data_IF_559028816742
#
_entry.id   IF_559028816742
#
_cell.length_a   1.000
_cell.length_b   1.000
_cell.length_c   1.000
_cell.angle_alpha   90.00
_cell.angle_beta   90.00
_cell.angle_gamma   90.00
#
_symmetry.space_group_name_H-M   'P 1'
#
loop_
_entity.id
_entity.type
_entity.pdbx_description
1 polymer ?
#
# COMPACT_ATOMS: atom_id res chain seq x y z
N UNK A 1 -15.43 -28.83 -6.61
CA UNK A 1 -14.68 -27.99 -5.56
C UNK A 1 -15.74 -27.92 -4.08
N UNK A 2 -15.61 -27.73 -3.29
CA UNK A 2 -16.34 -27.44 -2.07
C UNK A 2 -17.05 -26.31 -2.46
N UNK A 3 -17.96 -25.53 -1.78
CA UNK A 3 -18.31 -24.44 -1.51
C UNK A 3 -17.90 -23.26 -0.76
N UNK A 4 -17.37 -22.73 -1.07
CA UNK A 4 -16.32 -21.51 0.15
C UNK A 4 -17.05 -20.87 0.66
N UNK A 5 -17.56 -20.87 1.55
CA UNK A 5 -18.60 -20.37 3.08
C UNK A 5 -17.61 -19.08 4.08
N UNK A 6 -18.59 -18.10 3.22
CA UNK A 6 -17.38 -16.80 3.99
C UNK A 6 -18.67 -16.75 5.54
N UNK A 7 -18.21 -16.15 6.33
CA UNK A 7 -18.63 -15.65 7.94
C UNK A 7 -18.27 -14.50 8.24
N UNK A 8 -18.50 -13.34 9.16
CA UNK A 8 -18.50 -12.46 9.60
C UNK A 8 -17.97 -12.98 11.01
N UNK A 9 -17.30 -12.30 11.67
CA UNK A 9 -16.72 -12.71 12.82
C UNK A 9 -17.55 -12.51 13.97
N UNK A 10 -17.69 -13.46 15.31
CA UNK A 10 -18.48 -12.32 16.86
C UNK A 10 -17.75 -10.98 17.25
N UNK A 11 -16.32 -11.17 16.99
CA UNK A 11 -16.00 -9.96 17.32
C UNK A 11 -16.21 -9.27 19.27
N UNK A 12 -16.14 -11.28 20.02
CA UNK A 12 -16.51 -10.76 21.10
C UNK A 12 -15.47 -10.91 21.93
N UNK A 13 -14.57 -11.10 21.55
CA UNK A 13 -13.23 -11.10 22.85
C UNK A 13 -12.30 -10.00 23.37
N UNK A 14 -12.26 -10.11 23.81
CA UNK A 14 -11.57 -8.82 24.64
C UNK A 14 -10.21 -7.98 23.74
N UNK A 15 -9.04 -9.14 23.16
CA UNK A 15 -8.42 -8.40 22.24
C UNK A 15 -9.20 -8.08 20.98
N UNK A 16 -10.22 -8.09 20.91
CA UNK A 16 -10.64 -7.75 19.70
C UNK A 16 -11.22 -6.31 20.15
N UNK A 17 -11.80 -5.94 21.25
CA UNK A 17 -12.40 -4.81 21.87
C UNK A 17 -10.93 -4.13 22.05
N UNK A 18 -9.75 -4.50 22.90
CA UNK A 18 -8.64 -4.25 22.61
C UNK A 18 -8.24 -3.24 21.66
N UNK A 19 -7.95 -3.94 20.27
CA UNK A 19 -7.88 -4.05 19.25
C UNK A 19 -8.54 -2.69 18.65
N UNK A 20 -9.65 -2.40 18.75
CA UNK A 20 -10.75 -1.14 18.14
C UNK A 20 -10.51 -0.42 19.47
N UNK A 21 -10.18 -0.24 20.46
CA UNK A 21 -9.82 0.73 21.57
C UNK A 21 -9.02 1.55 21.04
N UNK A 22 -7.25 0.88 21.32
CA UNK A 22 -6.25 1.15 20.71
C UNK A 22 -6.30 1.89 19.36
N UNK A 23 -7.08 1.20 18.38
CA UNK A 23 -6.78 2.20 17.27
C UNK A 23 -8.45 3.59 16.73
N UNK A 24 -8.90 3.33 17.84
CA UNK A 24 -9.75 4.25 18.44
C UNK A 24 -9.03 5.16 18.54
N UNK A 25 -8.17 5.15 19.88
CA UNK A 25 -7.20 6.02 20.27
C UNK A 25 -6.46 6.85 19.58
N UNK A 26 -5.82 5.88 18.81
CA UNK A 26 -4.84 6.26 17.54
C UNK A 26 -5.25 7.54 16.47
N UNK A 27 -6.64 7.53 16.03
CA UNK A 27 -7.40 8.37 15.53
C UNK A 27 -7.42 9.25 16.25
N UNK A 28 -8.28 9.44 17.21
CA UNK A 28 -8.27 10.52 18.12
C UNK A 28 -7.18 11.34 18.36
N UNK A 29 -6.65 10.68 18.67
CA UNK A 29 -4.83 11.41 18.88
C UNK A 29 -4.27 12.08 17.65
N UNK A 30 -4.52 11.26 16.26
CA UNK A 30 -4.44 12.22 15.32
C UNK A 30 -5.44 12.92 14.71
N UNK A 31 -6.66 12.73 14.96
CA UNK A 31 -7.42 14.04 14.93
C UNK A 31 -6.94 15.16 15.53
N UNK A 32 -6.77 15.38 16.59
CA UNK A 32 -6.26 16.04 17.71
C UNK A 32 -5.11 16.76 17.43
N UNK A 33 -4.02 15.72 16.73
CA UNK A 33 -2.62 16.41 16.15
C UNK A 33 -3.62 16.84 14.82
N UNK A 34 -4.23 17.13 13.87
CA UNK A 34 -4.80 18.11 12.42
C UNK A 34 -5.03 18.92 13.75
N UNK A 35 -5.73 19.13 14.33
CA UNK A 35 -6.60 20.30 14.84
C UNK A 35 -5.89 21.46 15.38
N UNK A 36 -4.30 20.39 15.99
CA UNK A 36 -3.64 21.36 16.51
C UNK A 36 -2.64 22.34 15.75
N UNK A 37 -2.56 21.66 14.48
CA UNK A 37 -1.72 22.11 13.55
C UNK A 37 -2.57 23.03 12.47
N UNK A 38 -3.63 22.96 12.77
CA UNK A 38 -4.64 24.03 11.86
C UNK A 38 -5.27 24.92 12.61
N UNK A 39 -5.37 25.20 13.84
CA UNK A 39 -5.11 25.82 15.16
C UNK A 39 -4.43 26.64 15.02
N UNK A 40 -2.86 26.06 15.70
CA UNK A 40 -1.90 27.13 15.70
C UNK A 40 -1.13 27.66 14.04
N UNK A 41 -1.05 27.23 12.92
CA UNK A 41 -0.71 27.01 12.16
C UNK A 41 0.15 25.96 11.40
N UNK A 42 0.65 25.61 10.35
CA UNK A 42 1.82 24.82 10.20
C UNK A 42 2.97 24.90 10.34
N UNK A 43 3.25 26.34 11.06
CA UNK A 43 4.43 26.88 11.83
C UNK A 43 5.14 25.71 12.86
N UNK A 44 4.41 24.93 13.56
CA UNK A 44 4.09 23.82 14.51
C UNK A 44 4.66 22.96 14.09
N UNK A 45 5.23 22.12 12.42
CA UNK A 45 5.01 21.59 12.05
C UNK A 45 7.28 21.48 11.52
N UNK A 46 7.65 20.80 10.72
CA UNK A 46 8.37 20.13 10.07
C UNK A 46 8.52 21.30 9.24
N UNK A 47 7.66 21.40 8.16
CA UNK A 47 7.80 22.13 6.90
C UNK A 47 7.91 23.39 7.08
N UNK A 48 8.44 23.72 5.29
CA UNK A 48 9.13 24.80 5.48
C UNK A 48 8.57 25.67 3.78
N UNK A 49 8.87 26.68 3.16
CA UNK A 49 8.42 26.91 2.29
C UNK A 49 9.35 26.09 0.66
N UNK A 50 10.37 25.39 1.36
CA UNK A 50 11.10 24.78 0.50
C UNK A 50 10.79 23.20 0.64
N UNK A 51 10.20 22.76 1.84
CA UNK A 51 9.85 21.40 1.89
C UNK A 51 7.75 21.61 2.30
N UNK A 52 7.31 21.34 1.54
CA UNK A 52 5.84 21.52 1.54
C UNK A 52 5.14 20.47 1.78
N UNK A 53 5.91 19.38 1.44
CA UNK A 53 5.28 18.06 1.90
C UNK A 53 5.97 16.91 2.67
N UNK A 54 5.68 17.26 4.01
CA UNK A 54 6.20 16.80 5.14
C UNK A 54 5.96 15.04 5.42
N UNK A 55 5.90 14.86 6.25
CA UNK A 55 5.19 13.30 7.10
C UNK A 55 4.53 12.61 6.70
N UNK A 56 3.64 13.52 6.82
CA UNK A 56 1.64 13.18 6.72
C UNK A 56 1.59 12.96 4.76
N UNK A 57 2.20 13.77 4.02
CA UNK A 57 2.32 12.99 2.78
C UNK A 57 3.19 11.71 2.59
N UNK A 58 4.28 11.78 3.27
CA UNK A 58 4.78 10.53 3.04
C UNK A 58 3.81 8.75 4.08
N UNK A 59 3.18 9.21 4.86
CA UNK A 59 1.92 8.19 5.00
C UNK A 59 1.07 8.01 3.65
N UNK A 60 0.35 9.33 3.68
CA UNK A 60 -0.97 9.37 2.84
C UNK A 60 -0.43 8.76 1.33
N UNK A 61 0.58 9.22 0.90
CA UNK A 61 0.92 8.15 -0.16
C UNK A 61 1.50 7.12 -0.25
N UNK A 62 2.44 6.44 0.96
CA UNK A 62 1.99 4.78 1.08
C UNK A 62 0.71 4.10 0.85
N UNK A 63 -0.26 4.70 1.79
CA UNK A 63 -1.45 4.20 1.79
C UNK A 63 -2.39 3.97 0.60
N UNK A 64 -1.89 4.96 -0.05
CA UNK A 64 -2.78 4.97 -1.88
C UNK A 64 -1.66 4.36 -2.49
N UNK A 65 -0.58 4.03 -2.91
CA UNK A 65 -0.15 3.20 -3.58
C UNK A 65 -0.41 1.69 -3.32
N UNK A 66 -0.19 1.50 -1.98
CA UNK A 66 -0.68 0.24 -1.30
C UNK A 66 -2.08 -0.28 -1.41
N UNK A 67 -3.05 1.03 -1.48
CA UNK A 67 -4.35 0.82 -1.54
C UNK A 67 -4.44 -0.15 -2.95
N UNK A 68 -3.74 0.62 -4.15
CA UNK A 68 -4.15 0.25 -5.44
C UNK A 68 -3.40 -1.05 -5.71
N UNK A 69 -2.01 -1.41 -4.48
CA UNK A 69 -1.87 -3.39 -4.58
C UNK A 69 -2.67 -4.06 -4.17
N UNK A 70 -3.37 -3.62 -2.76
CA UNK A 70 -4.17 -4.65 -2.22
C UNK A 70 -4.78 -5.30 -2.58
N UNK A 71 -5.32 -4.21 -3.85
CA UNK A 71 -6.85 -4.87 -4.89
C UNK A 71 -6.07 -5.83 -6.07
N UNK A 72 -5.08 -6.08 -6.36
CA UNK A 72 -4.45 -6.85 -7.03
C UNK A 72 -4.56 -8.02 -6.64
N UNK A 73 -4.73 -8.74 -5.70
CA UNK A 73 -4.88 -10.05 -5.11
C UNK A 73 -6.27 -10.39 -5.55
N UNK A 74 -7.45 -9.37 -5.44
CA UNK A 74 -9.16 -9.47 -5.77
C UNK A 74 -8.84 -9.71 -7.34
N UNK A 75 -7.78 -8.98 -7.91
CA UNK A 75 -7.80 -8.77 -9.74
C UNK A 75 -7.60 -10.21 -10.01
N UNK A 76 -6.46 -10.93 -9.15
CA UNK A 76 -5.54 -11.92 -9.78
C UNK A 76 -6.45 -13.13 -9.70
N UNK A 77 -7.81 -13.30 -8.67
CA UNK A 77 -8.87 -14.14 -8.47
C UNK A 77 -10.00 -14.35 -9.32
N UNK A 78 -10.30 -12.85 -10.00
CA UNK A 78 -11.68 -12.47 -10.53
C UNK A 78 -11.20 -11.93 -12.20
N UNK A 79 -10.10 -11.13 -12.78
CA UNK A 79 -9.84 -10.98 -13.80
C UNK A 79 -8.95 -11.95 -14.32
N UNK A 80 -8.02 -12.69 -13.86
CA UNK A 80 -7.00 -13.54 -14.46
C UNK A 80 -7.61 -15.02 -13.80
N UNK A 81 -8.55 -15.35 -13.72
CA UNK A 81 -9.41 -16.58 -13.07
C UNK A 81 -8.56 -17.91 -12.30
N UNK A 82 -7.47 -17.19 -11.68
CA UNK A 82 -6.87 -17.84 -10.69
C UNK A 82 -7.56 -18.37 -9.37
N UNK A 83 -8.05 -19.29 -9.86
CA UNK A 83 -9.51 -20.38 -8.53
C UNK A 83 -8.90 -19.63 -7.17
N UNK A 84 -7.38 -20.37 -6.74
CA UNK A 84 -6.89 -20.16 -5.22
C UNK A 84 -6.96 -18.89 -4.78
N UNK A 85 -7.14 -17.99 -5.44
CA UNK A 85 -7.09 -16.21 -4.70
C UNK A 85 -8.53 -16.03 -4.92
N UNK A 86 -9.52 -16.68 -5.44
CA UNK A 86 -11.29 -16.11 -5.44
C UNK A 86 -11.35 -15.67 -4.14
N UNK A 87 -11.41 -16.56 -3.06
CA UNK A 87 -11.29 -16.54 -1.50
C UNK A 87 -11.31 -15.49 -0.97
N UNK A 88 -10.19 -15.20 -1.61
CA UNK A 88 -9.29 -13.48 -0.98
C UNK A 88 -10.27 -12.26 -1.31
N UNK A 89 -10.51 -12.65 -2.21
CA UNK A 89 -11.49 -10.93 -3.32
C UNK A 89 -11.80 -9.95 -2.18
N UNK A 90 -12.98 -10.54 -1.65
CA UNK A 90 -13.32 -9.51 -0.48
C UNK A 90 -12.61 -8.74 0.51
N UNK A 91 -11.55 -9.46 0.81
CA UNK A 91 -10.88 -9.05 2.16
C UNK A 91 -9.75 -8.04 1.41
N UNK A 92 -9.73 -8.49 0.01
CA UNK A 92 -8.56 -7.30 -0.66
C UNK A 92 -9.26 -6.39 -1.29
N UNK A 93 -10.69 -6.52 -1.21
CA UNK A 93 -11.34 -5.51 -1.85
C UNK A 93 -11.40 -4.25 -0.54
N UNK A 94 -12.02 -4.38 0.47
CA UNK A 94 -12.12 -4.07 1.83
C UNK A 94 -11.07 -3.69 2.11
N UNK A 95 -9.75 -3.94 2.02
CA UNK A 95 -8.30 -3.37 2.43
C UNK A 95 -8.12 -2.09 1.77
N UNK A 96 -8.21 -2.48 0.10
CA UNK A 96 -8.08 -1.55 -0.98
C UNK A 96 -8.49 -0.07 -0.20
N UNK A 97 -9.79 -0.27 -0.27
CA UNK A 97 -11.11 0.97 0.30
C UNK A 97 -10.98 1.39 1.84
N UNK A 98 -10.19 0.72 2.45
CA UNK A 98 -9.65 1.16 4.01
C UNK A 98 -8.42 1.92 3.56
N UNK A 99 -6.85 1.23 3.28
CA UNK A 99 -5.87 1.79 3.33
C UNK A 99 -6.32 3.74 2.04
N UNK A 100 -7.03 3.76 1.14
CA UNK A 100 -7.04 4.75 0.14
C UNK A 100 -7.69 5.82 1.17
N UNK A 101 -8.78 5.14 1.78
CA UNK A 101 -9.75 6.39 3.08
C UNK A 101 -8.74 6.72 4.01
N UNK A 102 -7.69 6.35 4.36
CA UNK A 102 -6.53 6.34 5.22
C UNK A 102 -5.94 7.09 4.86
N UNK A 103 -5.26 7.40 3.62
CA UNK A 103 -4.63 7.61 3.05
C UNK A 103 -5.09 9.71 2.38
N UNK A 104 -6.12 9.66 2.01
CA UNK A 104 -7.23 10.69 1.63
C UNK A 104 -7.41 11.36 3.06
N UNK A 105 -7.76 10.80 4.38
CA UNK A 105 -8.13 11.65 5.47
C UNK A 105 -6.79 12.17 5.91
N UNK A 106 -5.79 11.50 5.53
CA UNK A 106 -4.42 12.54 6.21
C UNK A 106 -4.29 13.67 5.27
N UNK A 107 -4.17 13.68 3.76
CA UNK A 107 -4.19 14.34 2.84
C UNK A 107 -4.90 15.83 3.57
N UNK A 108 -6.38 15.57 3.57
CA UNK A 108 -7.03 16.52 3.47
C UNK A 108 -7.24 16.97 4.96
N UNK A 109 -6.82 16.52 6.42
CA UNK A 109 -5.95 17.45 7.56
C UNK A 109 -5.18 18.11 7.29
N UNK A 110 -4.42 17.58 6.22
CA UNK A 110 -2.74 18.51 6.24
C UNK A 110 -3.16 19.21 5.38
N UNK A 111 -4.30 19.69 4.72
CA UNK A 111 -4.46 21.12 3.83
C UNK A 111 -4.09 21.85 3.90
N UNK A 112 -4.51 22.50 5.69
CA UNK A 112 -4.59 23.99 5.52
C UNK A 112 -5.49 24.54 5.84
N UNK A 113 -6.06 24.24 4.68
CA UNK A 113 -7.39 24.96 4.28
C UNK A 113 -8.33 24.03 3.55
N UNK A 114 -8.67 22.49 4.50
CA UNK A 114 -9.39 21.63 4.36
C UNK A 114 -11.23 22.10 3.80
N UNK A 115 -11.44 23.50 4.34
CA UNK A 115 -12.92 24.07 3.99
C UNK A 115 -12.57 24.43 2.23
N UNK A 116 -12.20 24.99 1.68
CA UNK A 116 -11.66 25.43 0.59
C UNK A 116 -11.19 24.06 -0.56
N UNK A 117 -11.05 22.34 -0.31
CA UNK A 117 -11.14 21.17 -0.77
C UNK A 117 -12.27 21.45 -1.88
N UNK A 118 -13.62 21.49 -1.58
CA UNK A 118 -14.76 21.73 -2.34
C UNK A 118 -14.62 23.00 -3.83
N UNK A 119 -13.52 23.73 -3.60
CA UNK A 119 -13.32 24.88 -4.55
C UNK A 119 -12.69 24.30 -5.53
N UNK A 120 -11.93 23.63 -5.36
CA UNK A 120 -10.52 22.91 -5.87
C UNK A 120 -11.23 21.40 -6.41
N UNK A 121 -12.37 21.31 -6.14
CA UNK A 121 -13.14 19.75 -6.57
C UNK A 121 -14.15 20.49 -7.94
N UNK A 122 -14.38 21.88 -7.19
CA UNK A 122 -15.84 22.26 -8.57
C UNK A 122 -15.31 23.30 -9.56
N UNK A 123 -13.82 23.96 -9.53
CA UNK A 123 -12.96 24.70 -10.55
C UNK A 123 -11.47 23.81 -11.07
N UNK A 124 -11.92 23.10 -11.54
CA UNK A 124 -10.67 21.91 -12.24
C UNK A 124 -9.69 22.82 -13.61
N UNK A 125 -8.43 22.81 -13.30
CA UNK A 125 -7.65 22.86 -14.19
C UNK A 125 -7.27 21.68 -15.14
N UNK A 126 -7.74 21.47 -15.72
CA UNK A 126 -7.85 19.76 -16.83
C UNK A 126 -6.27 19.97 -16.87
N UNK A 127 -5.31 20.59 -16.92
CA UNK A 127 -3.84 20.52 -17.34
C UNK A 127 -2.99 19.86 -16.07
N UNK A 128 -3.94 20.23 -14.51
CA UNK A 128 -3.02 19.85 -13.66
C UNK A 128 -3.55 18.24 -13.57
N UNK A 129 -2.10 17.73 -12.86
CA UNK A 129 -2.18 15.96 -12.83
C UNK A 129 -2.86 16.03 -11.12
N UNK A 130 -2.58 17.07 -10.40
CA UNK A 130 -3.26 17.18 -8.97
C UNK A 130 -4.94 17.14 -8.89
N UNK A 131 -5.58 17.88 -10.40
CA UNK A 131 -6.97 17.58 -10.17
C UNK A 131 -7.16 16.40 -10.93
N UNK A 132 -6.50 15.61 -11.58
CA UNK A 132 -6.98 14.58 -12.29
C UNK A 132 -6.60 13.15 -11.29
N UNK A 133 -5.74 13.39 -9.72
CA UNK A 133 -5.67 12.63 -9.16
C UNK A 133 -6.83 12.57 -8.15
N UNK A 134 -7.95 13.85 -8.10
CA UNK A 134 -9.31 13.58 -7.28
C UNK A 134 -10.22 13.24 -7.82
N UNK A 135 -10.39 13.02 -9.31
CA UNK A 135 -11.34 12.19 -9.92
C UNK A 135 -10.68 10.34 -9.82
N UNK A 136 -9.45 10.26 -9.93
CA UNK A 136 -8.70 9.14 -9.66
C UNK A 136 -9.27 8.61 -8.40
N UNK A 137 -8.98 8.85 -7.20
CA UNK A 137 -8.94 8.66 -5.96
C UNK A 137 -10.55 7.92 -5.94
N UNK A 138 -11.73 9.47 -6.13
CA UNK A 138 -12.96 9.43 -6.10
C UNK A 138 -13.41 7.82 -6.69
N UNK A 139 -13.00 8.02 -8.08
CA UNK A 139 -13.69 7.05 -9.20
C UNK A 139 -12.86 5.51 -8.43
N UNK A 140 -12.21 5.77 -8.12
CA UNK A 140 -11.48 3.97 -7.16
C UNK A 140 -12.49 3.58 -6.05
N UNK A 141 -12.82 4.86 -4.83
CA UNK A 141 -13.74 4.08 -4.13
C UNK A 141 -14.84 3.61 -4.59
N UNK A 142 -15.66 4.44 -5.91
CA UNK A 142 -16.86 4.10 -6.06
C UNK A 142 -16.48 2.69 -6.98
N UNK A 143 -15.83 2.79 -7.43
CA UNK A 143 -15.83 1.36 -8.45
C UNK A 143 -15.54 0.08 -7.41
N UNK A 144 -14.34 -0.13 -6.55
CA UNK A 144 -14.01 -1.02 -5.57
C UNK A 144 -15.33 -1.14 -4.80
N UNK A 145 -16.08 -0.49 -4.38
CA UNK A 145 -17.68 -0.08 -3.48
C UNK A 145 -18.63 -1.08 -3.98
N UNK A 146 -19.05 -0.90 -5.30
CA UNK A 146 -19.52 -1.36 -6.59
C UNK A 146 -19.25 -2.68 -6.92
N UNK A 147 -17.42 -2.79 -6.87
CA UNK A 147 -17.22 -4.69 -7.17
C UNK A 147 -17.19 -5.32 -5.91
N UNK A 148 -17.00 -4.56 -4.95
CA UNK A 148 -17.43 -5.25 -3.46
C UNK A 148 -18.97 -5.76 -3.56
N UNK A 149 -19.93 -4.54 -3.68
CA UNK A 149 -21.16 -5.10 -3.36
C UNK A 149 -21.71 -6.38 -4.68
N UNK A 150 -20.96 -6.55 -5.67
CA UNK A 150 -21.16 -7.15 -6.58
C UNK A 150 -20.97 -8.48 -6.74
N UNK A 151 -19.93 -8.74 -5.60
CA UNK A 151 -18.97 -10.19 -5.08
C UNK A 151 -19.86 -10.50 -3.92
N UNK A 152 -20.70 -9.62 -3.27
CA UNK A 152 -21.45 -10.08 -2.00
C UNK A 152 -22.62 -10.68 -2.36
N UNK A 153 -23.51 -10.01 -2.97
CA UNK A 153 -25.02 -9.82 -3.70
C UNK A 153 -24.68 -11.59 -4.64
N UNK A 154 -25.61 -12.67 -4.19
CA UNK A 154 -25.42 -13.69 -4.81
C UNK A 154 -26.10 -13.23 -6.60
N UNK A 155 -27.16 -12.77 -6.37
CA UNK A 155 -27.72 -12.05 -7.89
C UNK A 155 -26.71 -11.04 -8.82
N UNK A 156 -25.80 -10.75 -8.74
CA UNK A 156 -24.94 -9.51 -8.84
C UNK A 156 -23.44 -10.29 -9.19
N UNK A 157 -23.59 -11.15 -8.62
CA UNK A 157 -22.09 -11.96 -8.86
C UNK A 157 -21.78 -12.02 -10.36
N UNK A 158 -22.47 -12.53 -10.85
CA UNK A 158 -22.33 -12.93 -12.66
C UNK A 158 -21.28 -11.81 -13.09
N UNK A 159 -21.64 -9.92 -12.53
CA UNK A 159 -21.32 -8.89 -12.95
C UNK A 159 -20.12 -8.80 -12.51
N UNK A 160 -19.24 -9.65 -11.78
CA UNK A 160 -18.32 -9.35 -10.81
C UNK A 160 -16.53 -9.42 -11.46
N UNK A 161 -16.85 -10.32 -12.44
CA UNK A 161 -16.02 -10.32 -13.56
C UNK A 161 -15.44 -8.98 -14.47
N UNK A 162 -16.66 -8.40 -15.11
CA UNK A 162 -16.60 -7.35 -16.17
C UNK A 162 -16.34 -6.20 -15.07
N UNK A 163 -16.65 -5.62 -13.73
CA UNK A 163 -16.61 -4.56 -13.14
C UNK A 163 -15.34 -5.23 -11.76
N UNK A 164 -14.54 -6.16 -12.22
CA UNK A 164 -13.38 -6.50 -11.33
C UNK A 164 -12.45 -5.45 -12.72
N UNK A 165 -12.52 -6.10 -14.25
CA UNK A 165 -11.69 -5.48 -15.33
C UNK A 165 -11.68 -4.23 -15.23
N UNK A 166 -12.74 -3.81 -14.83
CA UNK A 166 -12.94 -1.81 -14.45
C UNK A 166 -12.02 -1.47 -13.75
N UNK A 167 -12.39 -2.26 -12.00
CA UNK A 167 -11.47 -1.40 -10.96
C UNK A 167 -9.77 -2.02 -11.12
N UNK A 168 -9.40 -3.43 -12.31
CA UNK A 168 -8.21 -3.96 -12.19
C UNK A 168 -7.83 -2.25 -13.14
N UNK A 169 -7.81 -1.55 -14.57
CA UNK A 169 -8.04 -0.83 -15.70
C UNK A 169 -7.85 0.70 -14.67
N UNK A 170 -8.90 0.71 -13.61
CA UNK A 170 -9.01 2.19 -12.98
C UNK A 170 -7.56 2.27 -11.93
N UNK A 171 -7.27 1.08 -11.12
CA UNK A 171 -6.19 1.21 -10.59
C UNK A 171 -4.99 1.54 -11.13
N UNK A 172 -4.47 0.58 -12.08
CA UNK A 172 -3.53 1.05 -12.70
C UNK A 172 -3.08 2.70 -13.36
N UNK A 173 -4.38 3.10 -14.03
CA UNK A 173 -4.58 4.53 -14.08
C UNK A 173 -4.49 5.53 -12.54
N UNK A 174 -5.23 5.34 -11.64
CA UNK A 174 -4.69 6.01 -10.18
C UNK A 174 -3.16 5.55 -9.76
N UNK A 175 -2.54 4.68 -9.79
CA UNK A 175 -1.09 4.41 -9.32
C UNK A 175 -0.47 5.26 -10.71
N UNK A 176 -0.56 5.16 -11.82
CA UNK A 176 0.39 5.85 -13.06
C UNK A 176 -0.27 7.51 -13.11
N UNK A 177 -1.43 7.99 -12.67
CA UNK A 177 -1.62 9.55 -11.85
C UNK A 177 -1.41 10.03 -10.63
N UNK A 178 -0.83 8.92 -9.73
CA UNK A 178 0.00 9.04 -8.79
C UNK A 178 1.55 9.20 -8.94
N UNK A 179 1.63 8.51 -9.63
CA UNK A 179 3.46 8.62 -9.83
C UNK A 179 3.54 9.59 -11.00
N UNK A 180 2.76 9.92 -11.54
CA UNK A 180 3.02 11.20 -12.08
C UNK A 180 2.97 12.72 -11.78
N UNK A 181 2.32 12.48 -11.05
CA UNK A 181 2.82 13.88 -10.07
C UNK A 181 3.89 14.34 -9.53
N UNK A 182 5.00 13.05 -9.62
CA UNK A 182 6.27 13.40 -9.73
C UNK A 182 7.08 13.47 -10.51
N UNK A 183 6.66 12.55 -11.76
CA UNK A 183 7.45 12.61 -12.88
C UNK A 183 7.08 14.09 -13.84
N UNK A 184 6.12 15.09 -13.41
CA UNK A 184 5.62 15.75 -14.21
C UNK A 184 6.27 16.95 -14.18
N UNK A 185 6.92 17.01 -12.41
CA UNK A 185 7.21 18.37 -11.86
C UNK A 185 8.88 18.39 -12.70
N UNK A 186 8.89 18.70 -13.28
CA UNK A 186 9.73 19.32 -13.87
C UNK A 186 10.90 20.41 -13.16
N UNK A 187 10.29 21.42 -11.97
CA UNK A 187 10.85 22.31 -10.79
C UNK A 187 12.24 21.26 -10.24
N UNK A 188 11.56 20.14 -10.19
CA UNK A 188 12.43 19.60 -8.74
C UNK A 188 13.40 18.02 -9.44
N UNK A 189 14.57 18.17 -9.66
CA UNK A 189 15.75 17.83 -9.99
C UNK A 189 15.23 16.08 -9.75
N UNK A 190 15.13 15.64 -8.57
CA UNK A 190 14.84 14.65 -7.95
C UNK A 190 13.68 13.70 -8.22
N UNK A 191 12.94 14.57 -9.06
CA UNK A 191 11.33 13.85 -9.87
C UNK A 191 11.41 13.85 -10.87
N UNK A 192 11.51 14.53 -11.82
CA UNK A 192 10.86 15.11 -13.27
C UNK A 192 11.26 13.55 -14.35
N UNK A 193 11.06 12.33 -13.53
CA UNK A 193 11.17 11.21 -14.58
C UNK A 193 10.35 10.54 -15.06
N UNK A 194 9.64 10.24 -16.54
CA UNK A 194 9.06 9.68 -16.98
C UNK A 194 8.53 8.32 -16.23
N UNK A 195 9.84 7.75 -15.58
CA UNK A 195 10.38 6.36 -15.09
C UNK A 195 9.00 6.44 -13.53
N UNK A 196 8.96 7.67 -13.07
CA UNK A 196 7.86 7.68 -11.62
C UNK A 196 6.63 6.64 -11.57
N UNK A 197 5.92 6.96 -12.97
CA UNK A 197 4.48 6.46 -13.18
C UNK A 197 4.57 4.89 -13.28
N UNK A 198 5.49 3.95 -14.05
CA UNK A 198 5.96 2.83 -13.99
C UNK A 198 6.60 1.81 -12.86
N UNK A 199 7.49 2.63 -12.21
CA UNK A 199 7.99 2.73 -10.65
C UNK A 199 7.02 2.49 -9.14
N UNK A 200 5.76 3.52 -9.95
CA UNK A 200 4.70 3.39 -8.74
C UNK A 200 3.87 2.61 -8.69
N UNK A 201 3.25 1.72 -9.92
CA UNK A 201 3.32 0.92 -10.18
C UNK A 201 3.58 -0.72 -9.71
N UNK A 202 5.05 -0.75 -9.90
CA UNK A 202 5.77 -1.70 -9.26
C UNK A 202 5.23 -1.71 -7.56
N UNK A 203 5.62 -0.48 -7.52
CA UNK A 203 5.43 -0.16 -5.39
C UNK A 203 4.39 -0.40 -5.02
N UNK A 204 3.05 -0.10 -5.64
CA UNK A 204 1.76 -0.88 -5.18
C UNK A 204 1.51 -2.30 -5.23
N UNK A 205 2.44 -2.73 -6.28
CA UNK A 205 2.16 -4.62 -5.96
C UNK A 205 2.86 -4.99 -4.92
N UNK A 206 4.20 -4.46 -4.76
CA UNK A 206 5.39 -4.73 -3.26
C UNK A 206 4.18 -4.42 -2.01
N UNK A 207 3.97 -2.88 -1.76
CA UNK A 207 3.66 -2.58 -0.90
C UNK A 207 1.76 -3.14 -0.35
N UNK A 208 1.08 -2.94 -1.32
CA UNK A 208 -0.34 -3.59 -1.33
C UNK A 208 -0.25 -5.27 -0.48
N UNK A 209 0.66 -5.98 -1.43
CA UNK A 209 0.72 -7.37 -1.22
C UNK A 209 1.31 -7.82 0.77
N UNK A 210 2.57 -6.97 0.57
CA UNK A 210 2.93 -6.59 2.05
C UNK A 210 1.71 -6.61 3.02
N UNK A 211 0.97 -5.27 2.69
CA UNK A 211 -0.18 -5.34 3.70
C UNK A 211 -1.29 -6.16 3.73
N UNK A 212 -1.66 -6.69 2.68
CA UNK A 212 -2.72 -7.45 2.78
C UNK A 212 -2.04 -9.02 3.33
N UNK A 213 -0.54 -9.10 3.44
CA UNK A 213 -0.71 -10.62 3.78
C UNK A 213 -0.38 -10.24 5.40
N UNK A 214 0.18 -9.75 5.83
CA UNK A 214 -0.17 -8.94 7.25
C UNK A 214 -1.62 -9.33 7.64
N UNK A 215 -2.47 -8.02 6.86
CA UNK A 215 -3.65 -8.28 7.37
C UNK A 215 -4.57 -10.04 7.62
N UNK A 216 -4.22 -10.56 6.27
CA UNK A 216 -4.74 -11.92 6.38
C UNK A 216 -4.24 -12.34 7.27
N UNK A 217 -2.68 -12.92 7.34
CA UNK A 217 -1.99 -13.52 8.71
C UNK A 217 -2.73 -12.98 10.04
N UNK A 218 -3.27 -11.81 9.89
CA UNK A 218 -3.14 -11.62 11.59
C UNK A 218 -4.99 -11.59 12.01
N UNK A 219 -6.07 -11.44 10.78
CA UNK A 219 -7.00 -11.91 10.83
C UNK A 219 -7.55 -13.61 11.18
N UNK A 220 -6.45 -14.41 10.30
CA UNK A 220 -6.97 -15.76 10.76
C UNK A 220 -6.17 -16.13 12.35
N UNK A 221 -5.30 -15.76 12.52
CA UNK A 221 -4.88 -15.98 14.04
C UNK A 221 -5.84 -15.35 14.95
N UNK A 222 -5.79 -14.33 14.48
CA UNK A 222 -6.93 -13.41 15.74
C UNK A 222 -8.55 -14.24 15.63
N UNK A 223 -9.22 -15.04 14.74
CA UNK A 223 -10.43 -15.79 14.54
C UNK A 223 -10.14 -16.90 14.75
N UNK A 224 -8.62 -17.50 14.99
CA UNK A 224 -8.43 -19.04 14.95
C UNK A 224 -9.09 -19.99 14.06
N UNK A 225 -9.39 -18.96 12.61
CA UNK A 225 -8.88 -19.96 11.74
C UNK A 225 -8.10 -20.49 10.95
N UNK A 226 -8.61 -21.70 10.09
CA UNK A 226 -7.22 -22.59 9.52
C UNK A 226 -6.61 -21.65 8.46
N UNK A 227 -5.14 -21.38 7.85
CA UNK A 227 -4.99 -21.00 6.80
C UNK A 227 -3.76 -21.71 6.56
N UNK A 228 -4.00 -22.05 4.74
CA UNK A 228 -3.22 -23.15 4.64
C UNK A 228 -2.03 -22.45 4.42
N UNK A 229 -0.60 -23.49 4.09
CA UNK A 229 0.84 -23.02 3.92
C UNK A 229 1.04 -22.74 2.64
N UNK A 230 0.23 -23.52 1.69
CA UNK A 230 0.35 -23.62 0.50
C UNK A 230 -0.27 -22.13 -0.58
N UNK A 231 -1.21 -21.78 0.26
CA UNK A 231 -1.50 -20.12 -0.25
C UNK A 231 -0.63 -19.10 0.24
N UNK A 232 -0.09 -19.27 1.47
CA UNK A 232 0.68 -18.26 1.96
C UNK A 232 2.46 -18.29 1.08
N UNK A 233 2.52 -19.99 0.79
CA UNK A 233 3.70 -19.65 0.36
C UNK A 233 3.58 -19.17 -1.55
N UNK A 234 2.10 -19.29 -2.11
CA UNK A 234 1.86 -18.56 -3.44
C UNK A 234 2.56 -16.95 -3.55
N UNK A 235 1.94 -16.64 -2.14
CA UNK A 235 1.26 -15.07 -1.66
C UNK A 235 2.70 -14.59 -1.67
N UNK A 236 3.80 -15.10 -0.92
CA UNK A 236 5.14 -14.92 -0.43
C UNK A 236 6.34 -15.22 -1.56
N UNK A 237 5.98 -16.11 -2.65
CA UNK A 237 6.60 -15.76 -3.72
C UNK A 237 6.13 -14.58 -4.82
N UNK A 238 5.02 -14.43 -4.67
CA UNK A 238 4.22 -13.23 -5.57
C UNK A 238 5.18 -12.09 -4.96
N UNK A 239 4.74 -11.70 -3.70
CA UNK A 239 5.51 -10.84 -3.11
C UNK A 239 7.21 -10.36 -3.46
N UNK A 240 7.91 -11.92 -3.50
CA UNK A 240 9.36 -11.61 -3.92
C UNK A 240 9.53 -11.28 -5.29
N UNK A 241 9.00 -11.52 -6.29
CA UNK A 241 8.81 -11.08 -7.49
C UNK A 241 8.78 -9.84 -7.79
N UNK A 242 7.66 -9.18 -6.40
CA UNK A 242 7.09 -7.81 -6.55
C UNK A 242 7.92 -6.63 -5.93
N UNK A 243 8.99 -7.53 -4.86
CA UNK A 243 10.20 -6.47 -4.19
C UNK A 243 11.61 -6.19 -5.49
N UNK A 244 11.42 -7.83 -6.14
CA UNK A 244 12.77 -7.53 -6.69
C UNK A 244 12.21 -6.68 -8.08
N UNK A 245 11.75 -6.47 -8.65
CA UNK A 245 10.51 -5.58 -9.05
C UNK A 245 10.75 -3.83 -9.30
N UNK A 246 10.18 -3.98 -7.93
CA UNK A 246 10.70 -2.36 -7.33
C UNK A 246 12.10 -2.04 -7.56
N UNK A 247 13.20 -2.74 -7.00
CA UNK A 247 14.08 -2.77 -6.75
C UNK A 247 14.47 -2.78 -8.27
N UNK A 248 14.65 -3.15 -9.19
CA UNK A 248 15.13 -2.88 -10.33
C UNK A 248 14.68 -1.70 -11.09
N UNK A 249 13.36 -1.39 -10.95
CA UNK A 249 12.90 0.06 -11.64
C UNK A 249 13.82 1.17 -10.30
N UNK A 250 13.85 0.86 -9.02
CA UNK A 250 15.00 2.17 -8.17
C UNK A 250 16.34 2.27 -9.13
N UNK A 251 16.72 0.77 -9.51
CA UNK A 251 18.07 0.70 -9.97
C UNK A 251 18.01 1.53 -11.32
N UNK A 252 17.29 1.25 -12.52
CA UNK A 252 17.24 1.82 -13.49
C UNK A 252 17.01 3.12 -13.47
N UNK A 253 16.15 4.15 -12.26
CA UNK A 253 16.13 5.35 -12.08
C UNK A 253 17.21 6.05 -11.50
N UNK A 254 17.84 5.53 -11.08
CA UNK A 254 19.25 6.08 -10.76
C UNK A 254 20.32 5.75 -11.87
N UNK A 255 20.97 5.01 -12.27
CA UNK A 255 21.33 4.30 -13.28
C UNK A 255 20.75 5.70 -14.69
N UNK A 256 19.46 5.44 -14.66
CA UNK A 256 19.41 7.48 -15.74
C UNK A 256 19.85 8.14 -15.35
N UNK A 257 19.39 8.78 -14.26
CA UNK A 257 19.66 10.28 -13.54
C UNK A 257 21.52 10.31 -13.63
N UNK A 258 22.31 8.97 -13.42
CA UNK A 258 23.43 9.24 -13.00
C UNK A 258 24.08 9.26 -14.58
N UNK A 259 23.36 8.80 -15.58
CA UNK A 259 23.67 9.36 -16.73
C UNK A 259 23.56 10.17 -17.17
N UNK A 260 22.54 11.44 -16.81
CA UNK A 260 21.72 12.59 -17.12
C UNK A 260 22.50 14.05 -16.58
N UNK A 261 23.56 14.24 -16.83
CA UNK A 261 24.35 15.39 -16.53
C UNK A 261 23.97 16.53 -15.48
N UNK A 262 22.32 16.73 -15.92
CA UNK A 262 21.70 17.48 -14.87
C UNK A 262 21.48 17.14 -13.96
N UNK A 263 21.62 15.83 -13.45
CA UNK A 263 20.67 15.28 -12.18
C UNK A 263 21.76 14.77 -11.28
N UNK A 264 23.15 14.51 -11.72
CA UNK A 264 24.47 14.44 -10.87
C UNK A 264 24.35 15.02 -9.48
N UNK A 265 24.23 16.52 -9.50
CA UNK A 265 24.20 16.86 -8.40
C UNK A 265 23.12 15.92 -6.65
N UNK A 266 21.56 16.19 -7.49
CA UNK A 266 20.54 15.23 -6.56
C UNK A 266 21.15 13.77 -6.69
N UNK A 267 21.84 12.96 -7.65
CA UNK A 267 22.39 11.62 -7.32
C UNK A 267 23.38 12.00 -6.33
N UNK A 268 24.48 12.84 -6.40
CA UNK A 268 25.28 12.43 -5.43
C UNK A 268 24.45 12.54 -3.85
N UNK A 269 24.13 13.63 -3.65
CA UNK A 269 22.91 13.72 -2.89
C UNK A 269 21.82 12.58 -1.80
N UNK A 270 21.57 11.84 -2.83
CA UNK A 270 20.72 10.59 -2.21
C UNK A 270 21.62 9.55 -2.27
N UNK A 271 22.96 9.28 -3.00
CA UNK A 271 22.79 8.17 -2.89
C UNK A 271 24.37 8.32 -2.18
N UNK A 272 24.99 9.44 -1.72
CA UNK A 272 26.44 9.67 -1.18
C UNK A 272 26.23 11.04 -0.04
N UNK A 273 25.81 12.13 -0.13
CA UNK A 273 26.18 13.05 0.98
C UNK A 273 24.68 13.86 1.53
N UNK A 274 23.83 13.00 1.70
CA UNK A 274 22.21 13.62 1.68
C UNK A 274 21.96 12.96 3.42
N UNK A 275 23.27 12.44 3.73
CA UNK A 275 22.89 12.38 5.58
C UNK A 275 22.08 11.52 5.95
N UNK A 276 20.94 11.58 6.28
CA UNK A 276 19.51 10.68 6.83
C UNK A 276 18.95 10.29 5.65
N UNK A 277 19.28 10.83 4.46
CA UNK A 277 18.43 10.32 2.82
C UNK A 277 19.07 9.64 2.71
N UNK A 278 20.24 9.60 2.35
CA UNK A 278 21.33 8.13 2.20
C UNK A 278 21.45 7.16 3.09
N UNK A 279 21.32 7.07 4.21
CA UNK A 279 21.21 6.70 5.47
C UNK A 279 19.88 5.35 4.89
N UNK A 280 18.63 6.19 5.14
CA UNK A 280 17.42 5.48 4.48
C UNK A 280 17.18 4.97 2.96
N UNK A 281 18.36 5.84 2.36
CA UNK A 281 18.09 4.78 1.11
C UNK A 281 18.79 3.48 0.93
N UNK A 282 20.49 3.50 1.70
CA UNK A 282 20.89 2.48 1.67
C UNK A 282 20.53 0.99 2.83
N UNK A 283 19.85 1.29 3.74
CA UNK A 283 19.99 0.72 4.80
C UNK A 283 18.53 0.32 5.26
N UNK A 284 17.58 1.34 5.32
CA UNK A 284 16.58 0.74 5.04
C UNK A 284 15.56 0.60 4.01
N UNK A 285 15.78 1.30 2.61
CA UNK A 285 14.85 1.10 1.87
C UNK A 285 15.57 -0.14 0.56
N UNK A 286 16.76 -0.25 0.50
CA UNK A 286 17.43 -1.21 -0.35
C UNK A 286 18.04 -2.57 0.53
N UNK A 287 18.54 -2.22 1.66
CA UNK A 287 18.86 -3.47 2.52
C UNK A 287 18.29 -3.88 3.50
N UNK A 288 17.27 -3.29 4.56
CA UNK A 288 15.79 -3.93 4.87
C UNK A 288 14.40 -4.07 4.81
N UNK A 289 14.37 -3.23 3.49
CA UNK A 289 13.09 -3.08 2.36
C UNK A 289 12.92 -4.29 1.50
N UNK A 290 13.71 -4.46 0.97
CA UNK A 290 14.20 -5.59 -0.37
C UNK A 290 15.49 -6.51 -0.06
N UNK A 291 16.79 -5.92 -0.35
CA UNK A 291 17.44 -7.37 0.12
C UNK A 291 17.28 -8.55 1.10
N UNK A 292 17.04 -7.93 1.96
CA UNK A 292 16.48 -9.04 3.37
C UNK A 292 15.43 -9.46 3.55
N UNK A 293 14.16 -8.81 2.83
CA UNK A 293 13.17 -9.74 2.31
C UNK A 293 13.19 -10.58 1.44
N UNK A 294 13.99 -10.60 0.35
CA UNK A 294 14.56 -11.35 -0.88
C UNK A 294 15.14 -12.58 0.07
N UNK A 295 15.84 -12.45 0.85
CA UNK A 295 16.81 -13.44 1.63
C UNK A 295 15.52 -13.91 2.20
N UNK A 296 15.21 -13.83 3.20
CA UNK A 296 14.00 -14.45 4.32
C UNK A 296 13.54 -15.11 3.27
N UNK A 297 12.69 -14.66 1.79
CA UNK A 297 11.34 -15.29 1.27
C UNK A 297 11.84 -16.76 0.75
N UNK A 298 13.06 -16.40 -0.41
CA UNK A 298 13.59 -17.66 -0.84
C UNK A 298 14.56 -18.29 -0.69
N UNK A 299 14.90 -17.85 1.19
CA UNK A 299 15.64 -19.30 1.86
C UNK A 299 15.00 -20.20 2.11
N UNK A 300 15.57 -21.78 1.65
CA UNK A 300 15.06 -22.85 1.63
C UNK A 300 13.86 -23.23 3.10
N UNK A 301 14.83 -22.54 4.45
CA UNK A 301 14.64 -22.58 5.59
C UNK A 301 13.38 -21.83 6.40
N UNK A 302 13.68 -20.56 6.24
CA UNK A 302 13.20 -19.57 6.72
C UNK A 302 11.88 -19.01 5.89
N UNK A 303 12.32 -19.30 4.48
CA UNK A 303 10.77 -19.03 3.65
C UNK A 303 9.45 -19.70 3.58
N UNK A 304 9.79 -20.71 4.31
CA UNK A 304 8.33 -21.57 5.32
C UNK A 304 7.83 -21.17 6.20
N UNK A 305 8.58 -20.66 6.87
CA UNK A 305 8.17 -20.22 8.07
C UNK A 305 6.87 -18.94 8.40
N UNK A 306 6.09 -18.79 8.86
CA UNK A 306 4.90 -18.08 8.85
C UNK A 306 5.77 -16.66 9.65
N UNK A 307 6.59 -16.75 10.80
CA UNK A 307 7.04 -15.49 11.00
C UNK A 307 8.38 -15.12 9.99
N UNK A 308 8.61 -15.74 9.16
CA UNK A 308 9.25 -15.03 8.51
C UNK A 308 9.02 -14.32 7.14
N UNK A 309 7.55 -14.93 6.99
CA UNK A 309 6.84 -14.42 5.75
C UNK A 309 6.22 -12.97 6.71
N UNK A 310 5.91 -13.09 7.56
CA UNK A 310 5.30 -11.76 8.44
C UNK A 310 6.38 -10.56 8.36
N UNK A 311 7.80 -10.98 9.00
CA UNK A 311 8.74 -10.02 8.91
C UNK A 311 9.04 -9.52 7.88
N UNK A 312 9.12 -10.17 6.53
CA UNK A 312 9.45 -9.91 5.68
C UNK A 312 8.70 -8.65 4.78
N UNK A 313 7.22 -9.29 5.31
CA UNK A 313 6.15 -8.33 4.61
C UNK A 313 6.07 -6.91 5.55
N UNK A 314 6.16 -6.32 6.79
CA UNK A 314 6.92 -5.65 7.73
C UNK A 314 7.87 -4.89 7.21
N UNK A 315 9.39 -5.45 7.01
CA UNK A 315 10.43 -4.70 6.46
C UNK A 315 10.44 -4.55 4.77
N UNK A 316 9.38 -4.55 4.26
CA UNK A 316 9.00 -3.97 2.70
C UNK A 316 7.87 -3.21 3.10
N UNK A 317 7.15 -2.84 4.06
CA UNK A 317 6.41 -1.99 4.37
C UNK A 317 7.36 -0.82 4.87
N UNK A 318 8.10 -1.15 5.74
CA UNK A 318 9.18 0.12 6.42
C UNK A 318 9.77 0.77 5.12
N UNK A 319 10.54 -0.41 4.39
CA UNK A 319 11.44 0.15 3.32
C UNK A 319 10.86 1.01 1.82
N UNK A 320 9.08 0.70 1.85
CA UNK A 320 8.83 1.69 1.17
C UNK A 320 7.93 3.03 1.87
N UNK A 321 7.98 3.35 2.84
CA UNK A 321 7.62 3.77 3.96
C UNK A 321 8.90 5.03 3.56
N UNK A 322 10.06 4.41 3.54
CA UNK A 322 11.52 4.84 3.62
C UNK A 322 11.52 5.62 1.97
N UNK A 323 11.20 4.58 1.15
CA UNK A 323 11.28 5.00 -0.67
C UNK A 323 10.78 6.19 -0.66
N UNK A 324 9.51 6.39 -0.21
CA UNK A 324 8.67 7.67 -0.09
C UNK A 324 9.03 8.70 0.41
N UNK A 325 9.67 8.54 1.64
CA UNK A 325 10.14 9.54 2.44
C UNK A 325 11.76 10.42 1.43
N UNK A 326 12.24 9.51 1.35
CA UNK A 326 13.74 9.81 0.31
C UNK A 326 13.19 10.28 -1.03
N UNK A 327 11.91 9.84 -1.50
CA UNK A 327 11.47 10.74 -2.70
C UNK A 327 10.87 12.00 -2.49
N UNK A 328 9.87 11.69 -1.52
CA UNK A 328 9.13 13.17 -1.27
C UNK A 328 10.26 14.49 -0.54
N UNK A 329 10.43 14.06 0.54
CA UNK A 329 11.34 14.50 1.64
C UNK A 329 12.33 15.12 1.47
N UNK A 330 13.48 14.17 0.77
CA UNK A 330 14.72 13.73 -0.10
C UNK A 330 14.74 15.01 -0.98
N UNK A 331 13.36 14.32 -1.99
CA UNK A 331 13.48 15.26 -3.22
C UNK A 331 13.05 16.86 -3.05
N UNK A 332 12.89 17.14 -2.37
CA UNK A 332 12.49 18.36 -1.97
C UNK A 332 13.56 19.47 -0.83
N UNK A 333 14.05 18.57 0.15
CA UNK A 333 15.51 18.92 0.28
C UNK A 333 16.32 19.47 -0.43
N UNK A 334 16.93 18.80 -1.26
CA UNK A 334 17.67 19.18 -2.66
C UNK A 334 17.48 20.37 -3.25
N UNK A 335 18.13 21.66 -3.40
CA UNK A 335 17.81 22.86 -3.49
C UNK A 335 17.26 22.64 -5.06
N UNK A 336 16.24 23.96 -5.39
CA UNK A 336 16.11 24.05 -6.69
C UNK A 336 17.18 25.19 -7.41
N UNK A 337 17.54 24.16 -8.74
CA UNK A 337 18.54 24.85 -10.03
C UNK A 337 17.80 25.90 -10.42
N UNK A 338 17.58 27.18 -9.90
CA UNK A 338 16.48 28.49 -10.40
C UNK A 338 17.40 28.89 -11.68
N UNK A 339 18.79 29.40 -11.75
CA UNK A 339 19.48 29.83 -12.75
C UNK A 339 20.81 29.44 -12.94
N UNK A 340 20.87 28.32 -13.86
CA UNK A 340 22.34 27.01 -14.04
C UNK A 340 23.20 28.46 -14.34
N UNK A 341 24.81 27.68 -13.36
CA UNK A 341 25.51 28.41 -13.74
C UNK A 341 25.73 29.93 -12.71
N UNK A 342 25.02 30.03 -11.71
CA UNK A 342 24.59 31.10 -10.91
C UNK A 342 24.34 30.79 -9.99
N UNK A 343 25.30 31.19 -8.16
CA UNK A 343 24.62 30.72 -7.41
C UNK A 343 23.32 32.01 -6.75
N UNK A 344 22.53 31.33 -6.13
CA UNK A 344 20.99 31.97 -5.59
C UNK A 344 21.52 32.02 -4.17
N UNK A 345 21.69 33.53 -3.89
CA UNK A 345 21.50 33.47 -2.34
C UNK A 345 20.19 34.44 -1.91
N UNK A 346 19.56 33.96 -1.08
CA UNK A 346 18.35 34.76 -0.45
C UNK A 346 17.96 34.69 0.79
N UNK A 347 16.98 35.58 1.40
CA UNK A 347 16.73 35.86 2.71
C UNK A 347 15.92 34.34 3.20
N UNK A 348 15.73 33.88 1.98
CA UNK A 348 14.62 32.81 2.03
C UNK A 348 15.71 31.54 2.00
N UNK A 349 16.50 31.28 2.22
CA UNK A 349 17.80 30.14 1.82
C UNK A 349 17.50 29.55 0.83
N UNK A 350 17.43 30.01 -0.44
CA UNK A 350 16.96 29.42 -1.38
C UNK A 350 18.57 28.95 -2.42
N UNK A 351 18.77 27.82 -2.65
CA UNK A 351 19.37 27.19 -3.35
C UNK A 351 21.06 26.67 -1.65
N UNK A 352 20.10 26.74 -1.01
CA UNK A 352 20.93 25.17 0.16
C UNK A 352 20.16 23.64 0.25
N UNK A 353 20.76 23.06 0.86
CA UNK A 353 19.95 22.22 1.29
C UNK A 353 19.18 22.11 2.18
N UNK A 354 17.81 22.31 2.38
CA UNK A 354 17.10 22.33 3.58
C UNK A 354 17.12 21.09 4.22
N UNK A 355 16.86 21.60 5.82
CA UNK A 355 16.49 20.78 6.96
C UNK A 355 15.53 20.32 7.41
N UNK A 356 15.17 19.20 6.84
CA UNK A 356 13.57 18.83 7.64
C UNK A 356 13.64 17.84 8.64
N UNK A 357 13.25 18.13 9.98
CA UNK A 357 12.60 17.22 11.11
C UNK A 357 11.26 17.02 11.30
N UNK A 358 10.69 15.67 11.12
CA UNK A 358 9.42 15.38 11.54
C UNK A 358 8.83 15.96 12.95
N UNK A 359 7.86 16.71 12.69
CA UNK A 359 7.34 17.11 14.22
C UNK A 359 6.86 15.89 14.55
N UNK A 360 6.37 16.02 15.93
CA UNK A 360 5.13 14.99 16.57
C UNK A 360 3.73 15.18 15.87
N UNK A 361 3.22 16.04 15.76
CA UNK A 361 1.79 16.25 15.22
C UNK A 361 1.57 15.48 13.70
N UNK A 362 2.64 15.83 13.05
CA UNK A 362 2.72 15.03 11.65
C UNK A 362 2.84 13.76 11.63
N UNK A 363 3.73 13.03 12.56
CA UNK A 363 3.82 11.46 12.68
C UNK A 363 2.38 10.85 13.66
N UNK A 364 1.74 11.76 14.37
CA UNK A 364 0.69 10.98 14.62
C UNK A 364 -1.20 11.48 13.87
N UNK A 365 -0.80 12.13 12.78
CA UNK A 365 -1.49 12.28 12.37
C UNK A 365 -1.55 11.36 11.02
N UNK A 366 -0.05 11.04 10.51
CA UNK A 366 -0.22 9.79 9.87
C UNK A 366 -0.36 8.88 10.15
N UNK A 367 -0.15 8.36 11.44
CA UNK A 367 -0.72 7.25 12.23
C UNK A 367 -1.88 6.86 12.40
N UNK A 368 -2.86 7.67 12.86
CA UNK A 368 -3.83 8.13 12.93
C UNK A 368 -4.89 7.87 11.64
N UNK A 369 -3.88 8.13 10.41
CA UNK A 369 -5.05 7.67 9.16
C UNK A 369 -4.50 5.92 8.68
N UNK A 370 -3.11 5.60 9.29
CA UNK A 370 -3.18 3.95 9.30
C UNK A 370 -4.16 3.34 10.32
N UNK A 371 -4.36 3.90 11.27
CA UNK A 371 -5.33 3.23 12.20
C UNK A 371 -6.41 3.35 11.39
N UNK A 372 -7.05 4.19 10.99
CA UNK A 372 -8.73 4.45 10.58
C UNK A 372 -8.32 3.30 9.26
N UNK A 373 -7.21 3.03 8.12
CA UNK A 373 -7.46 1.96 7.33
C UNK A 373 -7.90 0.73 8.28
N UNK A 374 -6.87 0.20 9.41
CA UNK A 374 -6.98 -1.07 10.08
C UNK A 374 -8.29 -0.89 10.68
N UNK A 375 -9.00 0.11 11.54
CA UNK A 375 -10.06 0.03 12.21
C UNK A 375 -11.57 -0.04 11.07
N UNK A 376 -10.92 0.38 10.29
CA UNK A 376 -12.46 -0.04 8.68
C UNK A 376 -12.58 -1.28 8.39
N UNK A 377 -11.08 -1.61 8.01
CA UNK A 377 -10.25 -3.39 8.19
C UNK A 377 -11.38 -4.30 9.07
N UNK A 378 -11.18 -4.23 10.29
CA UNK A 378 -11.38 -4.36 11.65
C UNK A 378 -12.69 -4.75 11.54
N UNK A 379 -13.45 -3.44 11.53
CA UNK A 379 -15.21 -3.51 11.42
C UNK A 379 -15.65 -4.61 10.19
N UNK A 380 -15.06 -3.87 9.05
CA UNK A 380 -15.85 -4.72 8.52
C UNK A 380 -15.65 -6.44 8.04
N UNK A 381 -14.75 -6.80 8.90
CA UNK A 381 -14.51 -8.59 8.94
C UNK A 381 -15.23 -8.66 10.04
N UNK A 382 -15.77 -8.00 10.86
CA UNK A 382 -16.72 -8.30 11.77
C UNK A 382 -18.40 -7.82 11.30
N UNK A 383 -18.98 -7.00 10.31
CA UNK A 383 -19.90 -6.47 9.37
C UNK A 383 -20.00 -7.34 8.62
N UNK A 384 -19.12 -7.79 7.91
CA UNK A 384 -19.42 -8.29 6.93
C UNK A 384 -18.49 -9.31 6.32
N UNK A 385 -19.24 -10.67 5.91
CA UNK A 385 -18.88 -11.71 5.28
C UNK A 385 -17.66 -11.43 4.52
N UNK A 386 -16.59 -11.11 4.98
CA UNK A 386 -15.39 -10.87 4.47
C UNK A 386 -14.40 -12.30 4.27
N UNK A 387 -14.68 -12.81 5.08
CA UNK A 387 -13.77 -14.08 5.11
C UNK A 387 -14.29 -15.65 5.28
N UNK A 388 -13.08 -16.37 4.10
CA UNK A 388 -13.73 -17.67 4.51
C UNK A 388 -13.66 -18.26 5.58
N UNK A 389 -14.40 -19.21 5.94
CA UNK A 389 -14.45 -20.21 7.38
C UNK A 389 -12.89 -20.89 7.65
N UNK A 390 -12.79 -21.61 6.39
CA UNK A 390 -11.38 -22.36 6.30
C UNK A 390 -10.51 -21.85 4.71
N UNK A 391 -9.45 -21.40 4.60
CA UNK A 391 -8.23 -22.07 3.65
C UNK A 391 -7.47 -22.60 4.07
N UNK A 392 -7.83 -23.48 4.58
CA UNK A 392 -6.91 -24.77 4.95
C UNK A 392 -6.27 -25.23 3.83
N UNK A 393 -5.09 -25.76 3.88
CA UNK A 393 -4.84 -27.19 2.08
C UNK A 393 -5.51 -28.13 2.56
N UNK A 394 -6.42 -28.82 1.17
CA UNK A 394 -7.50 -29.65 0.97
C UNK A 394 -6.42 -30.83 1.43
N UNK A 395 -6.78 -31.75 2.86
CA UNK A 395 -6.21 -32.41 3.14
C UNK A 395 -6.26 -33.72 1.94
N UNK A 396 -5.15 -35.01 1.44
CA UNK A 396 -5.68 -35.46 0.93
C UNK A 396 -6.52 -36.31 0.97
N UNK A 397 -7.69 -36.73 0.00
CA UNK A 397 -8.79 -37.33 0.08
C UNK A 397 -7.85 -38.75 0.65
N UNK A 398 -8.58 -39.55 1.68
CA UNK A 398 -8.08 -40.56 2.23
C UNK A 398 -9.11 -41.54 1.29
N UNK A 399 -9.50 -41.75 0.20
CA UNK A 399 -10.29 -42.43 -0.79
C UNK A 399 -9.15 -43.68 -0.96
N UNK A 400 -8.58 -44.12 -0.12
CA UNK A 400 -8.25 -45.26 0.00
C UNK A 400 -9.42 -46.39 -0.13
N UNK A 401 -9.36 -47.22 -1.27
CA UNK A 401 -10.69 -47.94 -1.33
C UNK A 401 -11.29 -48.97 -0.50
N UNK A 402 -12.05 -48.83 -0.13
CA UNK A 402 -12.77 -50.32 0.32
C UNK A 402 -13.46 -50.80 -0.72
N UNK A 403 -12.73 -51.15 -1.88
CA UNK A 403 -13.41 -52.57 -2.30
C UNK A 403 -13.42 -54.10 -1.90
N UNK A 404 -15.06 -53.66 -1.28
CA UNK A 404 -15.52 -54.89 -0.98
C UNK A 404 -15.30 -55.98 -1.71
N UNK A 405 -14.36 -56.89 -1.24
CA UNK A 405 -14.51 -58.61 -2.02
C UNK A 405 -15.62 -59.37 -2.29
N UNK A 406 -16.24 -59.26 -2.86
CA UNK A 406 -17.66 -59.95 -2.78
C UNK A 406 -16.96 -61.07 -3.12
N UNK A 407 -17.30 -62.50 -2.74
CA UNK A 407 -16.87 -63.96 -2.84
C UNK A 407 -18.06 -64.20 -3.97
N UNK A 408 -17.77 -65.23 -5.19
CA UNK A 408 -18.91 -65.65 -6.07
C UNK A 408 -19.17 -66.48 -5.44
N UNK A 409 -19.95 -66.84 -4.61
CA UNK A 409 -21.30 -68.29 -4.13
C UNK A 409 -21.27 -68.93 -5.64
N UNK A 410 -20.51 -70.52 -5.72
CA UNK A 410 -20.95 -71.37 -6.31
C UNK A 410 -22.44 -71.93 -5.32
N UNK A 411 -22.79 -72.13 -6.57
CA UNK A 411 -23.72 -73.38 -6.50
C UNK A 411 -24.64 -73.87 -7.48
N UNK A 412 -24.23 -74.83 -8.53
CA UNK A 412 -24.41 -76.44 -8.02
C UNK A 412 -26.11 -76.26 -8.20
N UNK A 413 -26.08 -77.48 -9.49
CA UNK A 413 -26.76 -78.65 -10.30
C UNK A 413 -27.60 -77.92 -11.29
#
# INVERSE_FOLDING_TARGET
>A
MKKTEFLEIDGASGGYYALIALLGALIAIGLGAAYYMEHSGHHVTGMTNQIVWGTPHVFAVFLIVAASGALNVASIGSVFGKTPYKPLSRLSAVLAIALLAGGLAILVLDLGRPDRLIVAMTYYNFKSIFAWNIFLYTGFLVIVAVYLWMMMERRMNRYSRPVGLVAFIWRLILTTGTGSIFGFLVARQAYDAALMAPMFIAMSFSFGLAAFLLVLMASYRGTARPLGDELLIRLKNLLGVFVATVLYFVMVYHLTNLYGTEHHGVQGFILLDGGIYTQLFWIVQILLGSLLPLFLLYHPRLGRSRASIATSAALVILGGLAQIYVLIIGGQAYPLVMFPGKEVSSSFFDGVVASYSPSLPEVLLGLGGVAMALIIVALGIKILRLLPLSLGDASPSTDSGAESSGEPSAAGA
#
